data_IF_276768002235
#
_entry.id   IF_276768002235
#
_cell.length_a   1.000
_cell.length_b   1.000
_cell.length_c   1.000
_cell.angle_alpha   90.00
_cell.angle_beta   90.00
_cell.angle_gamma   90.00
#
_symmetry.space_group_name_H-M   'P 1'
#
loop_
_entity.id
_entity.type
_entity.pdbx_description
1 polymer ?
#
# COMPACT_ATOMS: atom_id res chain seq x y z
N UNK A 1 18.69 16.02 -11.28
CA UNK A 1 19.72 16.09 -11.81
C UNK A 1 20.31 15.00 -12.76
N UNK A 2 20.12 13.86 -12.20
CA UNK A 2 19.92 12.44 -13.79
C UNK A 2 19.44 12.63 -14.69
N UNK A 3 18.10 12.91 -14.56
CA UNK A 3 16.82 12.85 -15.19
C UNK A 3 17.23 13.82 -16.17
N UNK A 4 17.51 15.28 -15.84
CA UNK A 4 18.28 16.33 -16.87
C UNK A 4 19.47 16.04 -17.38
N UNK A 5 20.47 15.23 -16.91
CA UNK A 5 21.72 14.74 -17.28
C UNK A 5 21.44 13.47 -18.62
N UNK A 6 20.19 13.51 -19.18
CA UNK A 6 20.08 12.17 -20.17
C UNK A 6 20.18 10.83 -19.40
N UNK A 7 20.38 10.97 -18.11
CA UNK A 7 20.05 9.35 -17.52
C UNK A 7 18.35 8.79 -17.58
N UNK A 8 19.01 7.38 -17.75
CA UNK A 8 17.74 6.72 -17.76
C UNK A 8 17.59 6.61 -16.40
N UNK A 9 16.41 7.18 -15.60
CA UNK A 9 15.82 6.86 -14.41
C UNK A 9 14.84 6.28 -14.15
N UNK A 10 14.55 4.82 -13.52
CA UNK A 10 13.08 5.09 -13.08
C UNK A 10 12.73 5.14 -11.82
N UNK A 11 11.60 5.71 -11.64
CA UNK A 11 11.06 6.28 -10.20
C UNK A 11 9.83 5.23 -10.29
N UNK A 12 9.60 4.07 -9.32
CA UNK A 12 8.46 3.73 -8.96
C UNK A 12 7.79 3.33 -8.08
N UNK A 13 7.00 4.62 -7.67
CA UNK A 13 6.12 4.86 -6.14
C UNK A 13 5.90 3.78 -5.72
N UNK A 14 5.81 3.83 -4.21
CA UNK A 14 4.85 2.30 -3.52
C UNK A 14 4.37 2.70 -2.29
N UNK A 15 3.56 2.48 -1.56
CA UNK A 15 2.52 2.50 -0.27
C UNK A 15 3.30 1.23 0.42
N UNK A 16 3.03 1.47 1.78
CA UNK A 16 2.86 0.65 2.39
C UNK A 16 1.23 0.44 3.42
N UNK A 17 0.62 -0.57 2.86
CA UNK A 17 -0.72 -0.96 2.71
C UNK A 17 -1.17 -2.12 3.97
N UNK A 18 -0.31 -2.04 5.03
CA UNK A 18 -0.68 -3.56 6.40
C UNK A 18 -0.12 -2.30 7.58
N UNK A 19 -0.55 -3.25 8.53
CA UNK A 19 -0.15 -2.76 9.83
C UNK A 19 -1.63 -2.34 10.74
N UNK A 20 -0.92 -2.17 12.16
CA UNK A 20 -1.26 -1.14 13.02
C UNK A 20 -2.17 0.07 12.85
N UNK A 21 -1.62 1.13 12.39
CA UNK A 21 -2.29 2.12 11.96
C UNK A 21 -3.58 1.97 11.13
N UNK A 22 -3.62 1.37 9.99
CA UNK A 22 -4.51 0.83 9.28
C UNK A 22 -5.81 0.09 10.09
N UNK A 23 -5.53 -0.47 11.02
CA UNK A 23 -6.16 -1.08 11.84
C UNK A 23 -6.96 -0.53 12.58
N UNK A 24 -6.20 -0.25 13.63
CA UNK A 24 -6.73 1.26 14.23
C UNK A 24 -7.57 2.49 13.43
N UNK A 25 -7.56 2.52 12.64
CA UNK A 25 -8.41 3.82 12.08
C UNK A 25 -9.60 2.75 11.55
N UNK A 26 -9.73 1.51 10.71
CA UNK A 26 -10.75 1.07 10.63
C UNK A 26 -11.48 0.58 12.20
N UNK A 27 -10.79 0.28 12.75
CA UNK A 27 -11.73 0.07 14.45
C UNK A 27 -12.33 0.86 14.83
N UNK A 28 -11.75 2.48 14.41
CA UNK A 28 -12.36 3.88 15.38
C UNK A 28 -13.30 4.06 13.94
N UNK A 29 -13.40 3.69 12.37
CA UNK A 29 -14.48 3.55 11.52
C UNK A 29 -15.47 2.92 11.75
N UNK A 30 -15.34 1.94 12.25
CA UNK A 30 -16.20 0.68 12.30
C UNK A 30 -16.83 0.86 13.76
N UNK A 31 -16.37 1.47 14.73
CA UNK A 31 -17.05 1.58 16.11
C UNK A 31 -17.70 0.32 16.77
N UNK A 32 -19.02 0.43 17.14
CA UNK A 32 -19.08 -0.98 17.49
C UNK A 32 -19.53 -2.71 16.67
N UNK A 33 -19.80 -2.07 15.26
CA UNK A 33 -20.18 -2.79 14.38
C UNK A 33 -18.98 -4.01 13.76
N UNK A 34 -17.93 -3.45 14.31
CA UNK A 34 -16.87 -4.34 14.45
C UNK A 34 -16.73 -5.53 14.98
N UNK A 35 -17.66 -5.35 16.50
CA UNK A 35 -17.91 -6.97 17.07
C UNK A 35 -19.18 -7.80 16.14
N UNK A 36 -19.65 -7.65 15.64
CA UNK A 36 -20.62 -8.71 14.64
C UNK A 36 -19.89 -8.99 13.51
N UNK A 37 -18.78 -8.50 12.92
CA UNK A 37 -17.57 -8.18 11.81
C UNK A 37 -16.73 -9.36 11.88
N UNK A 38 -16.67 -10.18 10.74
CA UNK A 38 -15.83 -11.09 10.93
C UNK A 38 -14.27 -11.04 10.55
N UNK A 39 -13.08 -11.71 10.72
CA UNK A 39 -11.74 -10.80 10.71
C UNK A 39 -11.54 -10.94 9.01
N UNK A 40 -12.66 -11.65 8.30
CA UNK A 40 -11.91 -11.38 6.65
C UNK A 40 -13.12 -10.03 6.17
N UNK A 41 -13.86 -9.61 6.82
CA UNK A 41 -14.71 -8.67 6.59
C UNK A 41 -14.10 -7.17 7.26
N UNK A 42 -13.15 -7.77 8.17
CA UNK A 42 -12.38 -6.21 9.13
C UNK A 42 -11.18 -6.12 8.01
N UNK A 43 -10.99 -7.26 7.81
CA UNK A 43 -9.47 -7.20 6.44
C UNK A 43 -10.04 -6.34 5.04
N UNK A 44 -10.84 -6.67 4.60
CA UNK A 44 -11.46 -5.95 3.66
C UNK A 44 -11.72 -4.46 3.45
N UNK A 45 -12.16 -4.24 4.87
CA UNK A 45 -12.44 -2.60 5.14
C UNK A 45 -11.26 -2.02 5.30
N UNK A 46 -9.86 -2.52 6.01
CA UNK A 46 -8.48 -2.36 6.30
C UNK A 46 -7.74 -2.43 4.36
N UNK A 47 -7.99 -3.11 3.97
CA UNK A 47 -7.73 -3.14 1.97
C UNK A 47 -8.06 -1.85 1.11
N UNK A 48 -9.80 -1.56 1.73
CA UNK A 48 -10.40 -0.29 1.17
C UNK A 48 -9.75 0.81 1.42
N UNK A 49 -9.22 0.82 3.00
CA UNK A 49 -9.18 2.22 3.60
C UNK A 49 -7.76 2.44 2.89
N UNK A 50 -6.56 1.32 2.90
CA UNK A 50 -5.11 1.23 1.84
C UNK A 50 -5.78 1.96 0.60
N UNK A 51 -6.03 1.34 -0.23
CA UNK A 51 -6.73 1.86 -1.36
C UNK A 51 -7.37 3.65 -1.72
N UNK A 52 -8.36 4.21 -0.84
CA UNK A 52 -8.39 5.38 -0.78
C UNK A 52 -7.11 6.42 -0.47
N UNK A 53 -6.23 5.53 0.86
CA UNK A 53 -5.42 6.65 0.93
C UNK A 53 -4.41 6.82 0.03
N UNK A 54 -4.44 5.71 -0.81
CA UNK A 54 -3.01 5.31 -1.64
C UNK A 54 -3.46 6.28 -3.56
N UNK A 55 -5.00 6.60 -3.15
CA UNK A 55 -5.53 7.91 -4.72
C UNK A 55 -5.10 9.03 -4.09
N UNK A 56 -5.57 9.23 -2.62
CA UNK A 56 -5.48 10.52 -2.43
C UNK A 56 -4.18 11.25 -2.56
N UNK A 57 -3.02 9.93 -1.88
CA UNK A 57 -1.84 10.61 -1.87
C UNK A 57 -0.79 10.38 -3.10
N UNK A 58 -1.34 9.13 -4.00
CA UNK A 58 -0.80 9.45 -5.13
C UNK A 58 -1.48 11.07 -6.18
N UNK A 59 -2.90 11.14 -5.93
CA UNK A 59 -2.59 12.37 -6.26
C UNK A 59 -2.45 14.18 -6.09
N UNK A 60 -2.06 14.02 -4.79
CA UNK A 60 -1.25 14.91 -4.13
C UNK A 60 0.04 15.18 -4.23
N UNK A 61 0.21 13.78 -4.48
CA UNK A 61 1.81 13.93 -5.32
C UNK A 61 2.14 14.14 -6.57
N UNK A 62 1.49 13.88 -7.43
CA UNK A 62 0.61 14.69 -8.75
C UNK A 62 0.74 16.27 -9.36
N UNK A 63 0.14 16.38 -7.88
CA UNK A 63 -0.20 17.90 -7.86
C UNK A 63 1.05 18.24 -7.56
N UNK A 64 2.07 18.05 -6.53
CA UNK A 64 3.17 18.54 -6.27
C UNK A 64 4.07 18.13 -7.14
N UNK A 65 4.13 17.56 -8.32
CA UNK A 65 5.23 18.02 -9.67
C UNK A 65 5.74 16.72 -9.37
N UNK A 66 5.60 15.65 -8.60
CA UNK A 66 6.39 14.53 -8.93
C UNK A 66 6.48 13.75 -9.65
N UNK A 67 7.50 13.47 -10.61
CA UNK A 67 7.66 12.57 -12.14
C UNK A 67 8.01 10.98 -11.70
N UNK A 68 6.88 10.04 -12.14
CA UNK A 68 6.79 8.89 -11.64
C UNK A 68 6.13 8.16 -12.28
N UNK A 69 6.55 6.65 -12.18
CA UNK A 69 5.72 5.56 -12.56
C UNK A 69 4.05 5.60 -12.02
N UNK A 70 3.34 6.07 -12.29
CA UNK A 70 2.03 6.19 -11.55
C UNK A 70 1.02 4.84 -12.34
N UNK A 71 1.42 4.11 -12.87
CA UNK A 71 0.45 3.31 -13.87
C UNK A 71 0.54 1.80 -12.93
N UNK A 72 2.14 1.44 -12.58
CA UNK A 72 2.81 0.45 -12.10
C UNK A 72 3.11 0.62 -10.41
N UNK A 73 2.73 0.99 -9.55
CA UNK A 73 3.04 1.39 -7.86
C UNK A 73 3.27 -0.01 -7.55
N UNK A 74 4.08 -0.03 -6.78
CA UNK A 74 4.53 -1.54 -5.67
C UNK A 74 3.27 -0.93 -4.82
N UNK A 75 2.41 -1.85 -4.46
CA UNK A 75 1.36 -1.84 -3.24
C UNK A 75 1.64 -2.92 -2.25
N UNK A 76 2.58 -3.05 -0.90
CA UNK A 76 2.75 -4.36 0.15
C UNK A 76 1.28 -5.05 0.00
N UNK A 77 0.08 -5.02 -0.49
CA UNK A 77 -0.69 -5.29 -0.43
C UNK A 77 -1.18 -6.54 -1.54
N UNK A 78 -0.65 -5.89 -2.52
CA UNK A 78 -0.66 -6.94 -4.00
C UNK A 78 0.12 -8.44 -3.45
N UNK A 79 -1.03 -9.48 -4.23
CA UNK A 79 -0.81 -10.78 -3.87
C UNK A 79 1.05 -11.54 -4.28
N UNK A 80 0.90 -10.72 -5.53
CA UNK A 80 2.67 -10.68 -5.62
C UNK A 80 3.80 -10.63 -4.67
N UNK A 81 3.70 -9.24 -4.45
CA UNK A 81 4.17 -8.79 -2.96
C UNK A 81 4.37 -9.38 -1.35
N UNK A 82 2.97 -10.21 -1.21
CA UNK A 82 2.90 -11.01 -0.30
C UNK A 82 3.28 -12.17 -0.11
N UNK A 83 3.13 -12.60 -2.08
CA UNK A 83 3.79 -14.04 -2.08
C UNK A 83 5.45 -14.14 -1.94
N UNK A 84 6.17 -12.60 -2.78
CA UNK A 84 7.40 -12.79 -2.36
C UNK A 84 8.03 -12.46 -0.82
N UNK A 85 7.06 -11.98 -0.18
CA UNK A 85 7.29 -12.06 1.86
C UNK A 85 7.61 -13.36 2.12
N UNK A 86 6.56 -14.19 1.50
CA UNK A 86 6.26 -15.44 2.03
C UNK A 86 7.53 -16.37 1.70
N UNK A 87 7.80 -16.37 0.62
CA UNK A 87 9.18 -16.81 -0.14
C UNK A 87 10.71 -16.56 0.39
N UNK A 88 10.43 -15.26 0.64
CA UNK A 88 11.57 -15.05 1.25
C UNK A 88 12.10 -15.26 2.88
N UNK A 89 10.88 -15.04 3.50
CA UNK A 89 10.82 -15.94 5.10
C UNK A 89 10.52 -17.53 5.02
N UNK A 90 10.27 -18.08 4.08
CA UNK A 90 10.70 -19.98 3.88
C UNK A 90 12.38 -19.55 3.39
N UNK A 91 13.26 -18.98 2.82
CA UNK A 91 14.24 -19.47 2.37
C UNK A 91 14.99 -19.13 3.65
N UNK A 92 14.77 -17.94 4.55
CA UNK A 92 15.47 -17.19 5.66
C UNK A 92 15.34 -18.54 7.10
N UNK A 93 14.05 -19.00 7.07
CA UNK A 93 14.01 -19.84 7.83
C UNK A 93 14.49 -21.47 7.96
N UNK A 94 15.03 -22.02 6.69
CA UNK A 94 15.76 -22.87 6.54
C UNK A 94 17.53 -22.60 7.45
#
# INVERSE_FOLDING_TARGET
THYFNGESIRFTPGWDCHGLPIEQQVEIKLGDKKKSLSKKEIRSFCREHANEFVNIQRDEFKSLGVIADWDKPYLTMKFEFEAAIYRTLCEIAK
#
